data_IF_321281500053
#
_entry.id   IF_321281500053
#
_cell.length_a   1.000
_cell.length_b   1.000
_cell.length_c   1.000
_cell.angle_alpha   90.00
_cell.angle_beta   90.00
_cell.angle_gamma   90.00
#
_symmetry.space_group_name_H-M   'P 1'
#
loop_
_entity.id
_entity.type
_entity.pdbx_description
1 polymer ?
#
# COMPACT_ATOMS: atom_id res chain seq x y z
N UNK A 1 -38.92 13.29 16.48
CA UNK A 1 -38.91 12.00 15.86
C UNK A 1 -38.34 11.36 15.05
N UNK A 2 -37.29 10.35 15.51
CA UNK A 2 -36.47 10.09 14.57
C UNK A 2 -36.90 8.91 14.40
N UNK A 3 -36.80 8.63 12.99
CA UNK A 3 -37.38 7.73 12.39
C UNK A 3 -36.99 6.57 12.67
N UNK A 4 -37.56 5.37 12.95
CA UNK A 4 -37.26 3.86 13.60
C UNK A 4 -36.12 3.41 12.64
N UNK A 5 -35.25 3.13 13.34
CA UNK A 5 -33.91 2.24 12.55
C UNK A 5 -34.22 0.93 11.60
N UNK A 6 -34.24 1.58 10.27
CA UNK A 6 -34.72 0.47 9.49
C UNK A 6 -34.46 -1.56 9.47
N UNK A 7 -34.94 -1.97 9.29
CA UNK A 7 -34.81 -3.41 9.49
C UNK A 7 -33.90 -4.15 9.16
N UNK A 8 -32.97 -4.77 10.08
CA UNK A 8 -31.55 -5.34 9.94
C UNK A 8 -31.04 -6.45 8.92
N UNK A 9 -30.46 -6.83 8.10
CA UNK A 9 -30.21 -8.15 7.71
C UNK A 9 -28.64 -8.21 7.87
N UNK A 10 -28.30 -9.30 9.03
CA UNK A 10 -26.96 -9.70 9.50
C UNK A 10 -26.66 -10.78 8.35
N UNK A 11 -25.47 -10.82 7.85
CA UNK A 11 -25.51 -11.35 6.55
C UNK A 11 -23.74 -11.90 6.30
N UNK A 12 -23.13 -13.00 6.41
CA UNK A 12 -22.35 -14.06 6.09
C UNK A 12 -22.42 -14.85 4.87
N UNK A 13 -21.53 -14.68 4.54
CA UNK A 13 -21.22 -16.50 3.00
C UNK A 13 -20.03 -16.89 3.20
N UNK A 14 -20.02 -17.69 2.79
CA UNK A 14 -19.24 -18.79 2.19
C UNK A 14 -18.86 -18.58 0.59
N UNK A 15 -17.66 -18.87 0.52
CA UNK A 15 -17.11 -18.70 -1.03
C UNK A 15 -16.11 -19.80 -1.31
N UNK A 16 -16.11 -20.10 -2.95
CA UNK A 16 -14.54 -20.92 -3.48
C UNK A 16 -13.60 -20.00 -3.95
N UNK A 17 -13.25 -18.72 -2.66
CA UNK A 17 -12.45 -18.14 -3.18
C UNK A 17 -12.58 -16.87 -2.74
N UNK A 18 -11.63 -15.86 -2.89
CA UNK A 18 -11.44 -14.25 -2.26
C UNK A 18 -12.14 -13.21 -3.36
N UNK A 19 -12.34 -13.35 -4.92
CA UNK A 19 -12.50 -12.28 -5.88
C UNK A 19 -14.03 -12.72 -6.65
N UNK A 20 -15.00 -11.89 -6.05
CA UNK A 20 -16.53 -11.91 -6.66
C UNK A 20 -16.26 -11.81 -8.03
N UNK A 21 -15.83 -11.83 -8.60
CA UNK A 21 -15.82 -10.99 -10.10
C UNK A 21 -15.34 -12.52 -10.82
N UNK A 22 -14.36 -13.62 -10.12
CA UNK A 22 -14.45 -15.26 -10.75
C UNK A 22 -14.85 -16.23 -9.53
N UNK A 23 -14.53 -16.35 -8.28
CA UNK A 23 -15.13 -17.06 -7.60
C UNK A 23 -16.58 -16.73 -6.78
N UNK A 24 -17.01 -18.14 -6.63
CA UNK A 24 -18.67 -18.35 -6.69
C UNK A 24 -19.06 -18.62 -4.67
N UNK A 25 -20.36 -18.15 -4.62
CA UNK A 25 -20.94 -18.52 -3.41
C UNK A 25 -21.51 -20.16 -2.88
N UNK A 26 -20.96 -20.41 -2.03
CA UNK A 26 -21.35 -22.02 -1.21
C UNK A 26 -21.98 -22.03 -0.30
N UNK A 27 -22.51 -20.95 0.34
CA UNK A 27 -23.15 -20.65 1.42
C UNK A 27 -23.43 -19.08 1.55
N UNK A 28 -25.12 -18.87 2.21
CA UNK A 28 -25.51 -17.69 2.60
C UNK A 28 -26.17 -17.84 4.13
N UNK A 29 -25.99 -16.89 4.89
CA UNK A 29 -26.43 -16.89 6.24
C UNK A 29 -27.21 -16.09 6.50
N UNK A 30 -28.37 -15.84 6.62
CA UNK A 30 -29.07 -14.47 6.71
C UNK A 30 -29.55 -14.54 8.34
N UNK A 31 -29.61 -13.20 9.01
CA UNK A 31 -30.23 -12.82 9.89
C UNK A 31 -30.77 -11.73 10.09
N UNK A 32 -32.13 -11.61 9.89
CA UNK A 32 -33.07 -10.59 10.02
C UNK A 32 -33.42 -10.13 11.24
N UNK A 33 -33.67 -8.81 11.73
CA UNK A 33 -34.05 -8.24 12.57
C UNK A 33 -34.86 -6.72 12.48
N UNK A 34 -36.38 -7.37 13.17
CA UNK A 34 -37.21 -6.28 12.67
C UNK A 34 -37.82 -5.62 14.15
N UNK A 35 -37.60 -5.19 14.70
CA UNK A 35 -38.10 -4.62 16.51
C UNK A 35 -37.28 -6.10 16.90
N UNK A 36 -38.71 -6.39 17.71
CA UNK A 36 -38.67 -7.73 18.57
C UNK A 36 -38.19 -8.55 17.27
N UNK A 37 -38.70 -8.78 16.32
CA UNK A 37 -38.73 -10.31 15.92
C UNK A 37 -37.44 -10.38 15.07
N UNK A 38 -37.08 -11.55 15.02
CA UNK A 38 -35.66 -12.14 14.76
C UNK A 38 -36.35 -13.57 13.83
N UNK A 39 -35.62 -13.44 12.27
CA UNK A 39 -35.52 -14.87 11.54
C UNK A 39 -34.22 -14.88 11.26
N UNK A 40 -33.95 -16.49 11.11
CA UNK A 40 -32.43 -17.15 10.69
C UNK A 40 -33.60 -17.67 9.43
N UNK A 41 -32.07 -17.70 8.65
CA UNK A 41 -32.40 -18.48 7.40
C UNK A 41 -30.66 -18.98 6.74
N UNK A 42 -30.81 -19.77 6.12
CA UNK A 42 -29.23 -20.50 5.79
C UNK A 42 -29.68 -21.32 3.97
N UNK A 43 -28.79 -21.24 3.09
CA UNK A 43 -29.22 -22.19 2.52
C UNK A 43 -27.25 -22.13 1.74
N UNK A 44 -26.85 -23.82 2.01
CA UNK A 44 -25.52 -23.87 0.91
C UNK A 44 -26.26 -23.82 -0.67
N UNK A 45 -25.25 -23.05 -1.44
CA UNK A 45 -25.44 -23.46 -3.24
C UNK A 45 -24.44 -23.71 -3.51
N UNK A 46 -24.80 -24.62 -4.81
CA UNK A 46 -24.04 -25.35 -5.59
C UNK A 46 -23.02 -24.26 -6.43
N UNK A 47 -22.38 -23.80 -6.28
CA UNK A 47 -21.30 -23.25 -6.98
C UNK A 47 -20.89 -23.15 -8.55
N UNK A 48 -21.46 -24.16 -9.34
CA UNK A 48 -21.08 -24.28 -10.59
C UNK A 48 -19.67 -25.11 -10.91
N UNK A 49 -18.64 -24.42 -10.20
CA UNK A 49 -17.16 -24.73 -10.22
C UNK A 49 -16.96 -25.54 -8.85
N UNK A 50 -15.54 -26.13 -9.15
CA UNK A 50 -15.35 -27.00 -7.92
C UNK A 50 -14.61 -26.00 -6.54
N UNK A 51 -14.78 -26.35 -5.15
CA UNK A 51 -14.20 -26.23 -4.14
C UNK A 51 -12.67 -26.30 -4.17
N UNK A 52 -11.83 -24.92 -3.96
CA UNK A 52 -10.34 -25.87 -3.65
C UNK A 52 -9.71 -26.49 -2.52
N UNK A 53 -9.18 -27.19 -2.48
CA UNK A 53 -9.20 -28.67 -1.21
C UNK A 53 -8.71 -27.19 0.24
N UNK A 54 -8.04 -25.95 -0.26
CA UNK A 54 -7.56 -25.25 0.41
C UNK A 54 -9.18 -24.72 1.58
N UNK A 55 -9.64 -24.08 0.67
CA UNK A 55 -10.90 -23.14 1.05
C UNK A 55 -11.96 -24.32 1.72
N UNK A 56 -12.16 -25.67 1.21
CA UNK A 56 -12.70 -26.60 1.66
C UNK A 56 -12.25 -27.15 3.44
N UNK A 57 -11.07 -27.10 3.47
CA UNK A 57 -10.46 -26.86 4.89
C UNK A 57 -10.88 -25.77 5.60
N UNK A 58 -10.94 -24.36 5.04
CA UNK A 58 -11.10 -23.52 5.84
C UNK A 58 -12.73 -23.21 6.29
N UNK A 59 -13.06 -23.47 5.14
CA UNK A 59 -14.67 -23.10 5.45
C UNK A 59 -15.81 -24.43 5.69
N UNK A 60 -14.81 -25.90 5.79
CA UNK A 60 -15.52 -27.02 6.12
C UNK A 60 -16.54 -27.56 5.36
N UNK A 61 -17.05 -26.65 3.96
CA UNK A 61 -17.51 -27.00 2.67
C UNK A 61 -16.95 -27.77 1.78
N UNK A 62 -17.30 -28.93 0.94
CA UNK A 62 -16.96 -29.73 0.51
C UNK A 62 -17.62 -29.85 -0.70
N UNK A 63 -17.36 -30.11 -2.19
CA UNK A 63 -17.78 -30.76 -3.35
C UNK A 63 -19.19 -31.61 -3.05
N UNK A 64 -18.99 -32.10 -2.19
CA UNK A 64 -20.37 -33.32 -1.97
C UNK A 64 -21.16 -32.46 -1.34
N UNK A 65 -21.27 -32.08 -0.04
CA UNK A 65 -22.36 -30.95 0.42
C UNK A 65 -22.74 -29.79 -0.27
N UNK A 66 -22.77 -29.27 -1.41
CA UNK A 66 -22.92 -28.57 -2.56
C UNK A 66 -23.94 -29.38 -3.81
N UNK A 67 -22.96 -30.69 -3.69
CA UNK A 67 -23.41 -31.27 -5.68
C UNK A 67 -25.31 -31.37 -5.81
N UNK A 68 -25.91 -31.14 -4.61
CA UNK A 68 -27.52 -31.33 -4.33
C UNK A 68 -28.02 -30.29 -4.15
N UNK A 69 -27.41 -29.30 -4.04
CA UNK A 69 -27.96 -27.63 -3.37
C UNK A 69 -28.47 -27.17 -4.92
N UNK A 70 -29.34 -25.95 -4.63
CA UNK A 70 -29.66 -25.03 -5.50
C UNK A 70 -28.47 -24.69 -6.01
N UNK A 71 -28.43 -23.89 -7.44
CA UNK A 71 -27.88 -22.77 -7.48
C UNK A 71 -28.15 -21.60 -7.25
N UNK A 72 -27.48 -20.66 -7.29
CA UNK A 72 -27.82 -19.07 -6.46
C UNK A 72 -28.86 -18.49 -7.55
N UNK A 73 -29.01 -19.08 -8.93
CA UNK A 73 -29.71 -18.49 -9.60
C UNK A 73 -31.41 -18.62 -9.20
N UNK A 74 -31.49 -19.80 -8.56
CA UNK A 74 -32.42 -20.61 -8.13
C UNK A 74 -33.19 -20.34 -6.91
N UNK A 75 -32.21 -19.08 -5.94
CA UNK A 75 -32.77 -19.07 -4.68
C UNK A 75 -32.36 -17.40 -4.69
N UNK A 76 -32.05 -16.89 -6.14
CA UNK A 76 -32.07 -14.97 -5.44
C UNK A 76 -32.88 -15.10 -5.24
N UNK A 77 -34.18 -14.80 -5.76
CA UNK A 77 -35.46 -14.23 -5.57
C UNK A 77 -35.75 -14.15 -3.91
N UNK A 78 -35.37 -15.41 -3.24
CA UNK A 78 -35.90 -15.70 -1.99
C UNK A 78 -34.38 -14.78 -0.94
N UNK A 79 -33.20 -14.83 -1.38
CA UNK A 79 -32.14 -14.01 -1.18
C UNK A 79 -32.54 -12.30 -1.13
N UNK A 80 -32.80 -11.65 -1.99
CA UNK A 80 -33.51 -10.72 -2.66
C UNK A 80 -34.54 -9.79 -1.64
N UNK A 81 -35.60 -10.89 -1.16
CA UNK A 81 -36.74 -10.68 -0.83
C UNK A 81 -36.20 -10.37 0.76
N UNK A 82 -35.68 -11.25 1.48
CA UNK A 82 -34.68 -11.28 2.43
C UNK A 82 -33.77 -9.78 2.82
N UNK A 83 -33.20 -9.74 1.59
CA UNK A 83 -32.17 -7.93 2.04
C UNK A 83 -33.02 -7.24 1.32
N UNK A 84 -34.55 -6.59 0.75
CA UNK A 84 -35.38 -6.01 0.13
C UNK A 84 -35.38 -4.70 1.21
N UNK A 85 -35.11 -3.41 1.25
CA UNK A 85 -35.58 -2.17 2.16
C UNK A 85 -34.59 -2.50 3.35
N UNK A 86 -33.48 -3.55 3.49
CA UNK A 86 -32.79 -3.22 5.12
C UNK A 86 -31.94 -3.51 5.09
N UNK A 87 -31.28 -2.45 5.95
CA UNK A 87 -29.76 -2.08 6.21
C UNK A 87 -28.83 -3.29 6.27
N UNK A 88 -28.29 -3.87 4.85
CA UNK A 88 -27.31 -4.26 4.92
C UNK A 88 -26.18 -4.33 6.19
N UNK A 89 -26.15 -5.43 6.91
CA UNK A 89 -25.10 -6.02 7.76
C UNK A 89 -24.27 -7.07 7.74
N UNK A 90 -22.24 -6.77 8.17
CA UNK A 90 -21.76 -7.86 7.32
C UNK A 90 -20.29 -7.60 8.26
N UNK A 91 -19.62 -8.78 8.77
CA UNK A 91 -18.39 -8.61 9.24
C UNK A 91 -17.27 -8.23 8.21
N UNK A 92 -16.17 -6.92 7.79
CA UNK A 92 -15.86 -7.01 6.52
C UNK A 92 -16.74 -6.68 5.18
N UNK A 93 -17.74 -5.93 5.62
CA UNK A 93 -19.05 -5.73 4.64
C UNK A 93 -18.98 -5.94 3.23
N UNK A 94 -17.90 -5.11 3.05
CA UNK A 94 -17.28 -5.36 1.27
C UNK A 94 -17.38 -6.49 0.35
N UNK A 95 -16.84 -7.51 0.99
CA UNK A 95 -16.66 -9.00 1.06
C UNK A 95 -18.07 -9.54 0.27
N UNK A 96 -18.87 -9.60 1.83
CA UNK A 96 -20.18 -10.13 1.74
C UNK A 96 -21.05 -9.47 0.43
N UNK A 97 -20.93 -8.62 0.75
CA UNK A 97 -21.97 -7.36 -0.52
C UNK A 97 -21.17 -7.60 -1.55
N UNK A 98 -19.98 -7.32 -2.11
CA UNK A 98 -19.60 -7.50 -3.47
C UNK A 98 -19.91 -9.05 -4.49
N UNK A 99 -19.71 -9.58 -3.41
CA UNK A 99 -20.49 -11.60 -3.71
C UNK A 99 -21.47 -11.33 -3.98
N UNK A 100 -22.51 -10.75 -3.38
CA UNK A 100 -24.15 -10.92 -3.56
C UNK A 100 -24.46 -10.08 -4.56
N UNK A 101 -23.65 -8.76 -5.04
CA UNK A 101 -23.77 -8.36 -5.65
C UNK A 101 -23.49 -8.63 -6.95
N UNK A 102 -22.14 -9.44 -7.57
CA UNK A 102 -22.06 -9.88 -8.45
C UNK A 102 -23.22 -10.97 -8.84
N UNK A 103 -23.39 -12.33 -7.71
CA UNK A 103 -24.20 -13.01 -8.05
C UNK A 103 -25.62 -12.33 -8.31
N UNK A 104 -26.30 -11.60 -7.71
CA UNK A 104 -27.05 -10.80 -8.55
C UNK A 104 -27.06 -10.18 -10.19
N UNK A 105 -25.91 -8.95 -9.73
CA UNK A 105 -25.98 -8.96 -11.75
C UNK A 105 -25.78 -10.61 -12.23
N UNK A 106 -24.80 -11.31 -12.34
CA UNK A 106 -24.93 -12.14 -13.21
C UNK A 106 -26.87 -13.11 -13.32
N UNK A 107 -27.39 -12.76 -11.88
CA UNK A 107 -29.23 -13.31 -12.84
C UNK A 107 -29.73 -12.04 -13.36
N UNK A 108 -28.86 -11.19 -13.84
CA UNK A 108 -29.72 -9.92 -14.39
C UNK A 108 -30.39 -9.02 -13.32
N UNK A 109 -30.12 -9.35 -11.69
CA UNK A 109 -30.88 -8.09 -11.09
C UNK A 109 -30.07 -6.89 -10.60
N UNK A 110 -30.73 -5.99 -10.94
CA UNK A 110 -29.49 -4.82 -10.14
C UNK A 110 -30.04 -4.64 -8.76
N UNK A 111 -29.20 -5.36 -7.88
CA UNK A 111 -29.35 -5.11 -6.05
C UNK A 111 -28.76 -4.07 -6.16
N UNK A 112 -29.24 -3.47 -4.90
CA UNK A 112 -28.27 -2.35 -4.09
C UNK A 112 -28.75 -2.07 -2.87
N UNK A 113 -27.73 -2.14 -1.56
CA UNK A 113 -28.46 -1.85 0.44
C UNK A 113 -27.84 -0.78 0.51
N UNK A 114 -28.29 0.14 1.83
CA UNK A 114 -27.10 0.88 2.37
C UNK A 114 -26.63 -0.12 3.35
N UNK A 115 -25.31 -0.01 3.73
CA UNK A 115 -24.31 -1.41 4.06
C UNK A 115 -23.85 -1.06 5.62
N UNK A 116 -23.73 -1.84 6.40
CA UNK A 116 -23.32 -1.32 7.67
C UNK A 116 -21.84 -2.25 7.79
N UNK A 117 -20.59 -1.87 8.05
CA UNK A 117 -19.52 -2.51 8.73
C UNK A 117 -19.41 -3.14 9.74
N UNK A 118 -19.74 -4.22 10.47
CA UNK A 118 -19.27 -4.25 12.11
C UNK A 118 -17.68 -4.17 12.54
N UNK A 119 -16.80 -4.03 11.32
CA UNK A 119 -15.15 -3.85 11.94
C UNK A 119 -15.26 -2.20 11.95
N UNK A 120 -15.68 -1.65 11.16
CA UNK A 120 -15.48 -0.16 11.20
C UNK A 120 -16.59 0.68 12.18
N UNK A 121 -18.20 0.23 12.08
CA UNK A 121 -18.69 0.17 13.88
C UNK A 121 -18.42 -0.24 15.10
N UNK A 122 -17.23 -1.13 15.13
CA UNK A 122 -16.15 -1.67 16.54
C UNK A 122 -15.47 -0.61 16.63
N UNK A 123 -14.58 -0.19 16.17
CA UNK A 123 -13.48 0.86 15.97
C UNK A 123 -14.15 2.24 16.20
N UNK A 124 -15.23 2.60 15.54
CA UNK A 124 -15.48 4.36 16.21
C UNK A 124 -16.16 3.84 17.38
N UNK A 125 -17.01 2.99 18.10
CA UNK A 125 -17.23 3.00 19.18
C UNK A 125 -16.18 2.28 20.18
N UNK A 126 -15.31 1.84 19.96
CA UNK A 126 -14.61 1.46 20.98
C UNK A 126 -13.15 1.53 20.10
N UNK A 127 -12.55 2.64 20.06
CA UNK A 127 -11.08 2.87 19.76
C UNK A 127 -10.04 2.46 20.61
N UNK A 128 -10.44 2.37 21.63
CA UNK A 128 -8.92 1.51 22.58
C UNK A 128 -8.89 -0.12 22.41
N UNK A 129 -9.71 -0.80 21.40
CA UNK A 129 -10.06 -2.00 21.41
C UNK A 129 -8.57 -2.13 20.35
N UNK A 130 -7.60 -3.11 20.60
CA UNK A 130 -6.55 -3.20 19.70
C UNK A 130 -7.02 -3.95 18.31
N UNK A 131 -8.01 -4.94 18.10
CA UNK A 131 -8.29 -5.42 17.42
C UNK A 131 -9.89 -6.01 16.91
N UNK A 132 -10.33 -5.56 16.00
CA UNK A 132 -11.78 -5.79 15.15
C UNK A 132 -12.76 -7.33 14.42
N UNK A 133 -11.69 -7.74 14.38
CA UNK A 133 -12.02 -9.20 13.72
C UNK A 133 -13.16 -9.59 14.62
N UNK A 134 -13.73 -10.59 13.89
CA UNK A 134 -15.17 -11.18 14.42
C UNK A 134 -14.47 -12.21 15.43
N UNK A 135 -13.72 -13.07 15.72
CA UNK A 135 -12.89 -13.94 16.72
C UNK A 135 -12.70 -12.80 18.21
N UNK A 136 -12.32 -11.82 17.92
CA UNK A 136 -12.04 -10.36 18.94
C UNK A 136 -13.23 -10.25 19.55
N UNK A 137 -14.08 -9.80 18.66
CA UNK A 137 -15.66 -9.36 18.66
C UNK A 137 -16.30 -10.64 19.42
N UNK A 138 -16.62 -12.20 19.59
CA UNK A 138 -16.57 -12.91 20.17
C UNK A 138 -15.89 -13.28 21.50
N UNK A 139 -14.99 -12.95 21.32
CA UNK A 139 -13.91 -13.54 23.04
C UNK A 139 -14.67 -12.34 23.61
N UNK A 140 -14.08 -11.09 23.41
CA UNK A 140 -14.42 -9.86 24.09
C UNK A 140 -16.30 -9.49 24.36
N UNK A 141 -16.66 -9.77 23.51
CA UNK A 141 -18.59 -9.56 23.90
C UNK A 141 -18.79 -10.87 24.98
N UNK A 142 -18.57 -12.20 24.77
CA UNK A 142 -18.87 -13.13 25.03
C UNK A 142 -19.99 -13.82 24.52
N UNK A 143 -19.81 -13.50 23.20
CA UNK A 143 -20.55 -14.16 21.96
C UNK A 143 -21.09 -15.46 22.01
N UNK A 144 -22.23 -15.72 21.93
CA UNK A 144 -22.52 -17.72 21.94
C UNK A 144 -22.73 -18.23 21.01
N UNK A 145 -21.66 -19.36 20.09
CA UNK A 145 -21.21 -19.63 18.75
C UNK A 145 -20.90 -21.39 19.19
N UNK A 146 -22.69 -21.91 18.90
CA UNK A 146 -22.03 -23.48 19.37
C UNK A 146 -21.67 -24.30 17.32
N UNK A 147 -21.58 -23.59 16.59
CA UNK A 147 -21.03 -23.94 15.37
C UNK A 147 -21.05 -22.84 14.57
N UNK A 148 -19.10 -22.83 15.04
CA UNK A 148 -18.52 -21.94 14.51
C UNK A 148 -17.55 -22.78 12.76
N UNK A 149 -17.56 -21.43 11.95
CA UNK A 149 -17.44 -21.29 10.58
C UNK A 149 -18.46 -22.02 9.66
N UNK A 150 -19.52 -21.57 9.82
CA UNK A 150 -21.13 -21.31 9.32
C UNK A 150 -21.76 -20.42 8.97
N UNK A 151 -22.27 -19.73 7.30
CA UNK A 151 -22.23 -18.60 7.21
C UNK A 151 -23.64 -18.11 8.71
N UNK A 152 -24.27 -18.72 8.83
CA UNK A 152 -25.40 -18.18 9.73
C UNK A 152 -24.91 -18.20 11.16
N UNK A 153 -24.24 -18.82 11.69
CA UNK A 153 -23.73 -18.74 13.01
C UNK A 153 -22.78 -17.16 12.83
N UNK A 154 -21.86 -16.97 12.37
CA UNK A 154 -21.28 -15.43 11.67
C UNK A 154 -21.94 -14.53 11.75
N UNK A 155 -23.36 -14.53 11.19
CA UNK A 155 -24.48 -13.90 11.41
C UNK A 155 -25.43 -13.11 12.60
N UNK A 156 -25.44 -14.71 13.40
CA UNK A 156 -26.06 -14.63 14.62
C UNK A 156 -25.06 -13.95 15.45
N UNK A 157 -24.07 -14.51 15.50
CA UNK A 157 -22.68 -13.44 16.27
C UNK A 157 -22.95 -12.04 16.46
N UNK A 158 -23.27 -11.57 14.67
CA UNK A 158 -23.24 -10.05 14.63
C UNK A 158 -24.40 -9.63 15.23
N UNK A 159 -25.69 -10.56 14.51
CA UNK A 159 -26.87 -10.00 15.28
C UNK A 159 -26.61 -9.67 17.48
N UNK A 160 -26.25 -10.96 17.85
CA UNK A 160 -25.53 -10.83 19.07
C UNK A 160 -25.08 -9.52 19.25
N UNK A 161 -24.21 -8.93 18.27
CA UNK A 161 -23.07 -8.22 19.19
C UNK A 161 -23.90 -6.75 18.70
N UNK A 162 -24.88 -6.55 18.04
CA UNK A 162 -25.61 -5.70 17.68
C UNK A 162 -26.66 -5.27 18.88
N UNK A 163 -27.32 -6.25 19.25
CA UNK A 163 -27.78 -6.35 20.83
C UNK A 163 -26.95 -5.89 21.69
N UNK A 164 -26.15 -6.30 22.07
CA UNK A 164 -25.16 -5.69 22.75
C UNK A 164 -24.41 -4.22 22.94
N UNK A 165 -24.58 -3.53 21.21
CA UNK A 165 -23.80 -2.33 21.47
C UNK A 165 -25.54 -1.55 21.74
N UNK A 166 -26.58 -2.42 21.52
CA UNK A 166 -28.13 -1.28 21.49
C UNK A 166 -28.34 -1.07 23.35
N UNK A 167 -27.26 -1.99 24.04
CA UNK A 167 -27.46 -1.85 25.48
C UNK A 167 -26.26 -1.06 25.87
N UNK A 168 -25.38 -1.39 25.38
CA UNK A 168 -24.02 -0.62 25.83
C UNK A 168 -23.95 0.99 25.63
N UNK A 169 -24.73 1.73 24.38
CA UNK A 169 -24.39 3.05 23.75
C UNK A 169 -25.74 3.17 23.93
N UNK A 170 -26.30 4.61 24.61
CA UNK A 170 -27.41 5.27 24.21
C UNK A 170 -27.36 5.34 22.37
N UNK A 171 -29.16 5.50 22.20
CA UNK A 171 -29.77 5.52 20.64
C UNK A 171 -28.76 6.65 20.02
N UNK A 172 -29.08 7.96 20.62
CA UNK A 172 -28.43 8.88 19.66
C UNK A 172 -26.67 8.49 19.00
N UNK A 173 -25.99 7.94 20.18
CA UNK A 173 -24.52 7.67 19.62
C UNK A 173 -24.33 6.59 18.75
N UNK A 174 -25.44 4.93 19.14
CA UNK A 174 -25.07 4.41 17.94
C UNK A 174 -26.07 4.78 16.53
N UNK A 175 -26.88 5.66 16.50
CA UNK A 175 -27.37 6.28 15.29
C UNK A 175 -26.55 6.98 14.68
N UNK A 176 -25.73 7.63 15.25
CA UNK A 176 -24.99 8.67 14.94
C UNK A 176 -24.16 7.79 14.11
N UNK A 177 -22.87 6.70 14.94
CA UNK A 177 -22.19 6.25 14.76
C UNK A 177 -22.41 5.15 12.95
N UNK A 178 -23.79 4.61 13.41
CA UNK A 178 -24.43 3.71 12.06
C UNK A 178 -25.06 4.81 11.14
N UNK A 179 -25.19 6.36 11.00
CA UNK A 179 -25.42 6.89 9.83
C UNK A 179 -24.06 7.67 9.41
N UNK A 180 -23.34 7.84 10.09
CA UNK A 180 -22.27 8.15 9.52
C UNK A 180 -21.19 7.09 8.65
N UNK A 181 -21.61 5.79 9.06
CA UNK A 181 -20.87 4.84 8.44
C UNK A 181 -21.56 3.96 7.10
N UNK A 182 -22.98 4.27 6.78
CA UNK A 182 -24.13 3.25 6.27
C UNK A 182 -24.38 4.60 5.27
N UNK A 183 -24.12 6.08 5.41
CA UNK A 183 -23.37 6.89 4.44
C UNK A 183 -22.58 6.26 2.97
N UNK A 184 -23.79 6.31 2.13
CA UNK A 184 -23.23 5.89 0.73
C UNK A 184 -21.85 6.27 0.42
N UNK A 185 -20.58 5.65 0.24
CA UNK A 185 -19.39 6.41 -0.37
C UNK A 185 -19.98 6.98 -1.28
N UNK A 186 -19.69 8.56 -0.92
CA UNK A 186 -19.78 9.38 -2.25
C UNK A 186 -19.05 8.76 -3.58
N UNK A 187 -19.20 8.19 -4.52
CA UNK A 187 -18.36 7.97 -5.87
C UNK A 187 -18.61 9.73 -5.92
N UNK A 188 -17.32 10.68 -6.06
CA UNK A 188 -17.33 12.21 -6.65
C UNK A 188 -18.81 12.27 -7.76
N UNK A 189 -19.56 13.25 -7.14
CA UNK A 189 -20.50 13.15 -8.23
C UNK A 189 -20.53 13.69 -9.92
N UNK A 190 -18.86 13.84 -10.13
CA UNK A 190 -18.28 14.23 -11.78
C UNK A 190 -18.42 12.77 -11.98
N UNK A 191 -18.09 11.63 -11.44
CA UNK A 191 -17.36 10.60 -11.73
C UNK A 191 -18.62 9.43 -11.96
N UNK A 192 -18.80 9.03 -13.37
CA UNK A 192 -19.49 7.93 -13.84
C UNK A 192 -19.32 7.10 -13.11
N UNK A 193 -20.71 6.42 -12.32
CA UNK A 193 -20.42 4.95 -11.64
C UNK A 193 -19.68 3.65 -12.99
N UNK A 194 -20.26 4.11 -14.11
CA UNK A 194 -19.55 3.32 -15.42
C UNK A 194 -18.03 2.98 -15.23
N UNK A 195 -17.59 4.09 -15.31
CA UNK A 195 -15.94 4.26 -15.42
C UNK A 195 -15.29 3.86 -14.05
N UNK A 196 -15.90 4.03 -13.28
CA UNK A 196 -15.40 3.30 -11.90
C UNK A 196 -15.38 1.32 -12.09
N UNK A 197 -16.66 1.13 -12.45
CA UNK A 197 -16.94 -0.46 -13.06
C UNK A 197 -15.80 -0.84 -13.71
N UNK A 198 -15.32 -0.33 -14.76
CA UNK A 198 -13.92 -0.50 -15.84
C UNK A 198 -12.46 -0.71 -14.95
N UNK A 199 -12.46 -0.42 -13.83
CA UNK A 199 -11.01 -0.48 -13.31
C UNK A 199 -11.06 -1.84 -12.86
N UNK A 200 -9.73 -2.50 -13.38
CA UNK A 200 -9.25 -3.95 -13.29
C UNK A 200 -8.71 -4.27 -11.71
N UNK A 201 -8.88 -5.43 -11.86
CA UNK A 201 -8.23 -6.24 -10.39
C UNK A 201 -6.94 -6.25 -10.54
N UNK A 202 -6.15 -6.21 -11.04
CA UNK A 202 -4.61 -6.23 -11.33
C UNK A 202 -3.87 -5.13 -10.61
N UNK A 203 -2.32 -5.31 -10.83
CA UNK A 203 -1.44 -4.12 -10.33
C UNK A 203 -1.11 -3.42 -11.30
N UNK A 204 -0.78 -1.90 -11.03
CA UNK A 204 -0.86 -1.18 -11.82
C UNK A 204 -0.55 0.60 -11.73
N UNK A 205 -0.64 1.46 -12.25
CA UNK A 205 -0.34 2.76 -11.92
C UNK A 205 -1.89 3.48 -12.42
N UNK A 206 -2.10 4.73 -11.70
CA UNK A 206 -3.59 5.25 -12.11
C UNK A 206 -3.07 6.64 -11.49
N UNK A 207 -4.18 7.55 -12.23
CA UNK A 207 -3.88 9.28 -12.30
C UNK A 207 -5.26 9.10 -12.28
N UNK A 208 -5.69 10.47 -11.13
CA UNK A 208 -6.60 11.15 -10.40
C UNK A 208 -6.58 12.93 -11.42
N UNK A 209 -7.75 12.63 -12.28
CA UNK A 209 -7.67 14.20 -12.91
C UNK A 209 -8.58 14.77 -12.53
N UNK A 210 -8.80 16.25 -12.77
CA UNK A 210 -9.87 17.03 -12.27
C UNK A 210 -10.37 17.32 -13.83
N UNK A 211 -11.79 18.35 -13.45
CA UNK A 211 -12.85 18.68 -14.91
C UNK A 211 -12.19 18.91 -15.44
N UNK A 212 -10.97 20.09 -15.64
CA UNK A 212 -10.17 20.18 -16.88
C UNK A 212 -9.17 19.51 -17.17
N UNK A 213 -8.88 18.37 -16.84
CA UNK A 213 -8.09 16.86 -17.08
C UNK A 213 -6.86 17.30 -16.78
N UNK A 214 -6.81 17.85 -15.75
CA UNK A 214 -5.24 18.33 -15.29
C UNK A 214 -5.04 17.19 -13.95
N UNK A 215 -3.79 16.85 -14.18
CA UNK A 215 -2.89 15.74 -13.17
C UNK A 215 -3.57 16.19 -11.97
N UNK A 216 -4.32 15.14 -10.58
CA UNK A 216 -3.83 15.90 -9.41
C UNK A 216 -3.43 15.00 -8.59
N UNK A 217 -3.49 13.44 -8.98
CA UNK A 217 -2.81 12.55 -8.01
C UNK A 217 -2.32 11.61 -8.87
N UNK A 218 -1.41 10.75 -9.02
CA UNK A 218 -0.65 9.39 -9.09
C UNK A 218 -0.37 8.47 -8.48
N UNK A 219 -1.04 7.74 -8.52
CA UNK A 219 -0.92 6.34 -7.72
C UNK A 219 -0.75 4.75 -7.72
N UNK A 220 0.20 4.55 -7.34
CA UNK A 220 0.52 2.67 -7.46
C UNK A 220 -0.64 1.79 -6.83
N UNK A 221 -0.68 0.70 -7.34
CA UNK A 221 -1.65 -0.40 -6.54
C UNK A 221 -1.22 -1.82 -6.96
N UNK A 222 -1.38 -3.03 -6.17
CA UNK A 222 -1.27 -4.52 -6.77
C UNK A 222 -2.85 -4.71 -6.80
N UNK A 223 -3.76 -3.60 -6.50
CA UNK A 223 -5.04 -4.42 -7.19
C UNK A 223 -5.57 -2.66 -7.42
N UNK A 224 -5.84 -2.37 -8.88
CA UNK A 224 -6.05 -0.85 -8.85
C UNK A 224 -7.57 -0.33 -8.55
N UNK A 225 -8.41 -1.11 -8.81
CA UNK A 225 -10.14 -1.38 -8.13
C UNK A 225 -10.20 -0.99 -6.81
N UNK A 226 -9.99 -1.55 -6.20
CA UNK A 226 -9.73 -1.56 -4.13
C UNK A 226 -9.24 -0.26 -3.68
N UNK A 227 -8.00 0.04 -4.58
CA UNK A 227 -7.18 1.30 -3.42
C UNK A 227 -7.92 2.32 -4.61
N UNK A 228 -7.94 2.92 -5.59
CA UNK A 228 -9.14 3.47 -6.26
C UNK A 228 -10.05 4.19 -5.14
N UNK A 229 -10.96 2.87 -5.13
CA UNK A 229 -12.12 2.86 -4.03
C UNK A 229 -11.77 3.56 -2.32
N UNK A 230 -10.61 2.98 -1.96
CA UNK A 230 -10.35 3.38 -0.93
C UNK A 230 -10.35 4.48 -0.83
N UNK A 231 -9.91 5.64 -1.90
CA UNK A 231 -9.59 6.79 -1.64
C UNK A 231 -10.61 7.53 -1.49
N UNK A 232 -11.87 7.37 -1.67
CA UNK A 232 -13.44 7.42 -1.89
C UNK A 232 -13.74 7.32 -0.49
N UNK A 233 -13.49 5.49 0.08
CA UNK A 233 -14.23 5.82 1.24
C UNK A 233 -13.76 5.93 2.89
N UNK A 234 -12.31 6.53 2.66
CA UNK A 234 -11.44 7.37 3.45
C UNK A 234 -11.79 8.84 2.96
N UNK A 235 -12.85 9.13 2.60
CA UNK A 235 -12.87 10.63 2.51
C UNK A 235 -13.20 11.48 3.67
N UNK A 236 -13.89 10.78 4.10
CA UNK A 236 -14.98 10.99 5.55
C UNK A 236 -13.71 11.14 6.94
N UNK A 237 -12.28 10.70 6.55
CA UNK A 237 -11.55 10.44 7.76
C UNK A 237 -9.84 11.11 7.57
N UNK A 238 -9.99 11.46 6.49
CA UNK A 238 -8.82 12.07 6.03
C UNK A 238 -8.51 13.53 4.89
N UNK A 239 -7.93 14.12 5.36
CA UNK A 239 -7.95 15.45 4.97
C UNK A 239 -7.60 15.35 3.07
N UNK A 240 -6.82 14.85 3.14
CA UNK A 240 -6.15 14.62 1.46
C UNK A 240 -7.25 14.15 0.46
N UNK A 241 -7.53 12.93 1.36
CA UNK A 241 -8.42 11.95 0.54
C UNK A 241 -9.89 12.98 0.35
N UNK A 242 -10.58 13.72 1.00
CA UNK A 242 -11.73 14.23 0.91
C UNK A 242 -11.41 15.53 -0.12
N UNK A 243 -9.92 16.03 0.00
CA UNK A 243 -9.51 16.68 -1.18
C UNK A 243 -9.41 15.98 -2.48
N UNK A 244 -9.33 15.20 -3.09
CA UNK A 244 -9.07 13.86 -3.93
C UNK A 244 -10.78 13.59 -4.58
N UNK A 245 -11.52 13.43 -3.49
CA UNK A 245 -13.40 12.78 -3.60
C UNK A 245 -13.80 14.13 -3.60
N UNK A 246 -13.07 15.47 -3.89
CA UNK A 246 -14.24 16.60 -4.35
C UNK A 246 -13.99 17.28 -5.21
N UNK A 247 -12.71 16.60 -6.33
CA UNK A 247 -12.03 17.55 -7.13
C UNK A 247 -11.76 16.49 -8.50
N UNK A 248 -11.63 14.94 -8.04
CA UNK A 248 -11.49 13.91 -9.43
C UNK A 248 -13.09 13.98 -10.16
N UNK A 249 -12.46 14.15 -11.49
CA UNK A 249 -13.72 14.18 -12.68
C UNK A 249 -13.29 13.04 -13.04
N UNK A 250 -12.18 12.77 -13.03
CA UNK A 250 -11.65 11.55 -14.52
C UNK A 250 -10.32 10.53 -13.93
N UNK A 251 -10.57 9.24 -14.47
CA UNK A 251 -9.27 8.67 -14.09
C UNK A 251 -8.53 7.46 -14.96
N UNK A 252 -7.54 7.75 -15.19
CA UNK A 252 -7.02 7.25 -16.33
C UNK A 252 -6.08 5.90 -15.38
N UNK A 253 -5.58 4.78 -15.79
CA UNK A 253 -4.97 3.72 -15.49
C UNK A 253 -3.66 3.08 -16.79
N UNK A 254 -3.00 2.48 -16.42
CA UNK A 254 -1.81 1.47 -17.07
C UNK A 254 -1.93 0.16 -15.86
N UNK A 255 -2.07 -1.24 -16.49
CA UNK A 255 -1.98 -2.39 -15.55
C UNK A 255 -0.41 -2.53 -16.16
N UNK A 256 0.10 -3.35 -15.37
CA UNK A 256 1.45 -3.70 -14.85
C UNK A 256 1.71 -5.28 -14.45
N UNK A 257 2.70 -6.15 -14.79
CA UNK A 257 3.12 -7.09 -14.40
C UNK A 257 2.93 -7.46 -13.24
N UNK A 258 3.78 -6.75 -12.56
CA UNK A 258 3.98 -6.92 -10.92
C UNK A 258 4.58 -5.34 -10.62
N UNK A 259 4.76 -5.56 -9.22
CA UNK A 259 4.97 -4.04 -8.63
C UNK A 259 6.02 -3.41 -8.67
N UNK A 260 6.97 -3.79 -9.48
CA UNK A 260 8.38 -3.22 -9.68
C UNK A 260 7.96 -2.60 -11.01
N UNK A 261 7.42 -2.74 -12.10
CA UNK A 261 7.28 -2.15 -12.62
C UNK A 261 5.75 -0.93 -12.17
N UNK A 262 5.13 -1.42 -11.26
CA UNK A 262 3.87 -0.12 -10.73
C UNK A 262 4.83 0.76 -9.98
N UNK A 263 6.21 0.48 -9.26
CA UNK A 263 6.95 1.23 -8.68
C UNK A 263 7.36 2.55 -9.53
N UNK A 264 8.22 1.97 -10.44
CA UNK A 264 8.85 2.13 -12.00
C UNK A 264 8.33 3.32 -12.66
N UNK A 265 7.16 2.78 -12.53
CA UNK A 265 6.15 3.85 -13.93
C UNK A 265 5.49 5.03 -13.00
N UNK A 266 4.96 5.00 -11.58
CA UNK A 266 4.83 5.95 -11.05
C UNK A 266 5.33 7.02 -10.75
N UNK A 267 6.59 6.70 -10.30
CA UNK A 267 7.78 7.53 -10.17
C UNK A 267 8.46 8.22 -11.47
N UNK A 268 8.59 7.71 -12.41
CA UNK A 268 8.37 8.56 -13.93
C UNK A 268 7.35 9.21 -13.56
N UNK A 269 5.56 9.10 -13.67
CA UNK A 269 4.79 9.59 -14.30
C UNK A 269 4.51 10.70 -13.42
N UNK A 270 4.88 11.11 -12.15
CA UNK A 270 5.02 11.60 -11.15
C UNK A 270 5.78 12.89 -11.33
N UNK A 271 7.04 12.49 -12.33
CA UNK A 271 7.98 13.48 -12.30
C UNK A 271 7.67 14.20 -13.85
N UNK A 272 7.01 13.60 -15.06
CA UNK A 272 6.70 13.69 -16.16
C UNK A 272 5.37 14.87 -15.82
N UNK A 273 4.11 14.03 -15.75
CA UNK A 273 2.87 14.83 -15.66
C UNK A 273 3.15 15.59 -14.22
N UNK A 274 3.63 16.15 -13.22
CA UNK A 274 3.59 16.76 -12.04
C UNK A 274 2.36 17.08 -10.93
N UNK A 275 1.52 15.70 -10.81
CA UNK A 275 0.10 15.91 -10.16
C UNK A 275 0.20 17.08 -8.86
N UNK A 276 -0.59 18.03 -8.49
CA UNK A 276 -0.64 18.79 -7.99
C UNK A 276 -0.74 18.05 -6.34
N UNK A 277 -1.07 17.31 -6.06
CA UNK A 277 -1.67 16.49 -5.08
C UNK A 277 -0.34 15.58 -4.27
N UNK A 278 0.49 14.99 -5.27
CA UNK A 278 1.81 14.36 -5.36
C UNK A 278 2.62 15.30 -4.53
N UNK A 279 3.05 14.95 -3.18
CA UNK A 279 4.53 15.63 -2.71
C UNK A 279 5.82 14.54 -2.77
N UNK A 280 5.73 13.58 -2.93
CA UNK A 280 6.77 13.09 -3.10
C UNK A 280 6.71 12.86 -4.46
N UNK A 281 8.50 12.10 -4.85
CA UNK A 281 8.80 11.60 -6.22
C UNK A 281 8.70 12.52 -7.42
N UNK A 282 8.50 14.09 -6.84
CA UNK A 282 8.80 14.60 -7.84
C UNK A 282 10.75 15.23 -8.27
N UNK A 283 10.65 15.81 -9.37
CA UNK A 283 11.64 15.97 -9.89
C UNK A 283 12.66 16.75 -9.07
N UNK A 284 14.00 16.18 -8.79
CA UNK A 284 15.05 16.24 -8.06
C UNK A 284 16.36 16.79 -8.78
N UNK A 285 16.63 18.36 -8.73
CA UNK A 285 17.21 19.17 -9.36
C UNK A 285 18.87 19.08 -8.74
N UNK A 286 18.87 19.04 -7.73
CA UNK A 286 20.27 19.08 -6.46
C UNK A 286 20.52 17.87 -5.58
N UNK A 287 20.69 17.17 -6.38
CA UNK A 287 20.85 15.63 -5.22
C UNK A 287 22.35 16.15 -4.65
N UNK A 288 22.45 15.93 -3.58
CA UNK A 288 23.48 16.26 -2.81
C UNK A 288 24.71 15.06 -2.27
N UNK A 289 25.64 14.74 -2.57
CA UNK A 289 26.56 13.30 -1.64
C UNK A 289 27.50 14.07 -1.05
N UNK A 290 28.17 13.47 0.39
CA UNK A 290 29.57 13.45 0.61
C UNK A 290 30.25 12.46 -0.39
N UNK A 291 31.28 13.27 -0.30
CA UNK A 291 32.68 13.03 -1.28
C UNK A 291 34.00 12.60 0.07
N UNK A 292 34.85 11.27 -0.23
CA UNK A 292 36.06 11.19 0.76
C UNK A 292 37.20 11.36 -0.79
N UNK A 293 37.72 11.57 -0.59
CA UNK A 293 38.94 11.89 -1.36
C UNK A 293 39.60 10.83 -1.16
N UNK A 294 40.45 10.22 -0.16
CA UNK A 294 41.02 8.91 -0.10
C UNK A 294 40.44 8.18 1.09
N UNK A 295 39.28 7.00 1.01
CA UNK A 295 38.93 6.32 2.45
C UNK A 295 39.91 5.24 2.94
N UNK A 296 41.26 5.49 1.61
CA UNK A 296 42.18 3.92 2.60
C UNK A 296 43.65 5.12 3.19
N UNK A 297 43.35 6.20 3.01
CA UNK A 297 44.23 7.07 4.10
C UNK A 297 43.67 7.55 5.33
N UNK A 298 44.20 6.37 6.33
CA UNK A 298 43.83 6.41 7.55
C UNK A 298 44.43 7.53 8.68
N UNK A 299 45.19 7.81 8.37
CA UNK A 299 46.75 8.65 8.96
C UNK A 299 46.22 9.83 9.02
N UNK A 300 45.40 10.79 7.51
CA UNK A 300 45.29 11.96 7.42
C UNK A 300 43.95 12.05 7.71
N UNK A 301 43.26 13.50 7.89
CA UNK A 301 42.10 13.81 8.34
C UNK A 301 41.07 13.33 6.77
N UNK A 302 40.02 12.55 7.42
CA UNK A 302 39.46 12.53 6.16
C UNK A 302 37.99 13.50 6.36
N UNK A 303 38.18 14.67 5.61
CA UNK A 303 37.00 15.58 5.85
C UNK A 303 36.09 15.55 4.61
N UNK A 304 34.79 15.12 5.29
CA UNK A 304 33.64 14.98 4.14
C UNK A 304 33.65 15.92 3.48
N UNK A 305 33.68 16.16 2.09
CA UNK A 305 33.38 17.23 1.09
C UNK A 305 31.99 17.13 0.66
N UNK A 306 30.75 17.99 0.48
CA UNK A 306 30.00 17.90 0.10
C UNK A 306 29.71 18.37 -1.35
N UNK A 307 29.68 17.47 -1.88
CA UNK A 307 29.19 17.57 -4.17
C UNK A 307 27.88 17.45 -3.99
N UNK A 308 27.35 18.10 -5.39
CA UNK A 308 26.58 18.63 -5.74
C UNK A 308 26.17 19.10 -7.16
N UNK A 309 24.93 18.35 -7.96
CA UNK A 309 24.72 18.76 -9.40
C UNK A 309 24.44 17.85 -10.55
N UNK A 310 24.25 17.43 -11.19
CA UNK A 310 23.62 16.18 -12.29
C UNK A 310 25.36 15.51 -12.75
N UNK A 311 26.22 15.89 -12.40
CA UNK A 311 27.35 15.51 -13.23
C UNK A 311 28.39 14.48 -11.27
N UNK A 312 27.49 14.47 -10.48
CA UNK A 312 28.11 13.19 -9.28
C UNK A 312 27.51 12.18 -10.11
N UNK A 313 28.60 11.36 -10.29
CA UNK A 313 28.75 10.00 -10.67
C UNK A 313 28.27 8.56 -9.64
N UNK A 314 26.79 9.37 -9.00
CA UNK A 314 26.47 8.45 -8.43
C UNK A 314 26.48 6.94 -8.95
N UNK A 315 26.51 5.74 -8.30
CA UNK A 315 26.66 4.80 -8.25
C UNK A 315 27.89 4.16 -9.38
N UNK A 316 29.15 5.43 -9.59
CA UNK A 316 29.93 4.82 -10.58
C UNK A 316 31.28 5.29 -9.91
N UNK A 317 31.06 5.63 -8.81
CA UNK A 317 32.53 6.24 -7.77
C UNK A 317 32.25 5.52 -6.69
N UNK A 318 33.21 4.92 -6.03
CA UNK A 318 33.26 4.28 -4.52
C UNK A 318 33.73 4.69 -3.70
N UNK A 319 33.33 6.33 -3.24
CA UNK A 319 33.83 7.71 -2.38
C UNK A 319 32.77 8.20 -2.56
N UNK A 320 31.44 8.20 -2.63
CA UNK A 320 29.94 9.34 -2.44
C UNK A 320 29.07 8.27 -1.31
N UNK A 321 28.89 8.88 -0.88
CA UNK A 321 27.60 8.83 0.67
C UNK A 321 26.48 9.67 0.09
N UNK A 322 25.55 9.00 0.44
CA UNK A 322 24.19 9.55 -0.27
C UNK A 322 23.30 8.41 -0.84
N UNK A 323 22.46 9.93 -2.13
CA UNK A 323 22.00 10.52 -2.27
C UNK A 323 21.38 11.53 -1.00
N UNK A 324 20.89 12.93 -0.71
CA UNK A 324 20.63 13.47 0.05
C UNK A 324 19.40 14.63 -1.08
N UNK A 325 18.29 15.20 -0.54
CA UNK A 325 17.49 15.59 -1.07
C UNK A 325 17.89 17.15 -1.12
N UNK A 326 19.10 17.56 -0.10
CA UNK A 326 19.11 18.63 0.29
C UNK A 326 20.55 18.83 1.18
N UNK A 327 20.95 20.10 0.88
CA UNK A 327 22.18 20.34 1.64
C UNK A 327 21.97 20.54 2.93
N UNK A 328 20.85 20.37 3.82
CA UNK A 328 20.25 20.36 4.80
C UNK A 328 20.22 18.99 5.56
N UNK A 329 19.50 18.48 4.72
CA UNK A 329 19.46 16.61 4.92
C UNK A 329 21.05 16.15 5.28
N UNK A 330 21.98 16.52 4.49
CA UNK A 330 23.09 15.63 4.42
C UNK A 330 23.93 16.18 5.56
N UNK A 331 24.07 17.33 6.05
CA UNK A 331 24.95 18.20 6.94
C UNK A 331 23.88 17.42 8.61
N UNK A 332 22.68 17.52 8.42
CA UNK A 332 22.39 16.92 9.43
C UNK A 332 22.56 15.56 10.04
N UNK A 333 22.27 14.43 8.85
CA UNK A 333 23.32 13.20 9.19
C UNK A 333 24.67 13.08 9.38
N UNK A 334 25.55 13.95 9.24
CA UNK A 334 27.37 14.12 9.18
C UNK A 334 27.00 14.26 10.97
N UNK A 335 26.28 15.82 11.28
CA UNK A 335 26.50 16.05 12.67
C UNK A 335 25.84 14.84 13.81
N UNK A 336 24.29 13.94 12.52
CA UNK A 336 23.67 13.27 13.88
C UNK A 336 24.80 11.96 13.76
N UNK A 337 25.78 11.87 13.08
CA UNK A 337 27.09 10.93 12.96
C UNK A 337 27.83 11.01 13.94
N UNK A 338 28.36 12.61 14.01
CA UNK A 338 29.31 12.88 14.88
C UNK A 338 28.96 12.76 16.59
N UNK A 339 27.44 13.05 16.75
CA UNK A 339 27.15 13.01 17.97
C UNK A 339 27.00 11.78 18.42
N UNK A 340 26.57 10.52 17.54
CA UNK A 340 26.01 8.85 18.25
C UNK A 340 27.54 8.15 18.20
N UNK A 341 28.15 8.62 17.50
CA UNK A 341 29.34 8.20 17.15
C UNK A 341 30.39 8.64 17.99
N UNK A 342 30.31 9.72 18.65
CA UNK A 342 31.53 10.73 19.17
C UNK A 342 32.60 10.91 19.01
N UNK A 343 32.35 11.54 17.24
CA UNK A 343 33.42 11.96 16.27
C UNK A 343 33.82 13.43 16.38
N UNK A 344 35.08 13.81 16.01
CA UNK A 344 35.43 15.16 16.19
C UNK A 344 35.18 15.71 14.99
N UNK A 345 33.86 16.51 15.76
CA UNK A 345 33.72 17.81 14.84
C UNK A 345 34.61 18.47 13.89
N UNK A 346 35.73 19.14 14.61
CA UNK A 346 36.77 19.73 13.96
C UNK A 346 37.57 19.10 12.84
N UNK A 347 37.89 17.78 13.15
CA UNK A 347 38.10 16.83 12.04
C UNK A 347 37.19 16.84 10.35
N UNK A 348 36.24 16.31 11.18
CA UNK A 348 35.22 16.55 10.29
C UNK A 348 34.64 17.49 9.44
N UNK A 349 35.44 18.82 9.59
CA UNK A 349 35.45 20.29 9.17
C UNK A 349 34.10 20.78 9.47
N UNK A 350 33.29 20.54 10.55
CA UNK A 350 31.82 20.49 10.99
C UNK A 350 32.18 21.91 11.95
N UNK A 351 33.59 22.19 12.76
CA UNK A 351 33.88 23.16 13.32
C UNK A 351 35.37 23.78 12.72
N UNK A 352 35.53 25.39 12.98
CA UNK A 352 36.90 25.97 12.82
C UNK A 352 37.10 25.73 13.76
N UNK A 353 38.29 24.77 14.05
CA UNK A 353 39.22 25.24 15.25
C UNK A 353 40.25 26.14 15.12
N UNK A 354 40.30 26.81 16.53
CA UNK A 354 40.94 27.72 16.54
C UNK A 354 42.40 27.20 17.22
N UNK A 355 43.85 27.24 16.80
CA UNK A 355 44.76 27.13 17.45
C UNK A 355 45.26 26.76 18.54
N UNK A 356 45.93 25.38 19.16
CA UNK A 356 45.56 25.25 20.16
C UNK A 356 44.21 24.69 21.51
N UNK A 357 43.09 24.92 20.88
CA UNK A 357 41.93 24.54 21.40
C UNK A 357 41.48 23.75 21.07
N UNK A 358 40.91 22.71 21.89
CA UNK A 358 39.89 21.76 21.52
C UNK A 358 38.68 21.71 20.37
N UNK A 359 38.19 21.30 19.85
CA UNK A 359 36.55 21.60 19.73
C UNK A 359 35.85 21.55 20.58
N UNK A 360 34.90 22.06 20.42
CA UNK A 360 33.22 22.65 21.41
C UNK A 360 32.97 21.45 21.98
N UNK A 361 32.98 20.65 20.97
CA UNK A 361 32.11 18.72 21.13
C UNK A 361 32.95 17.98 22.36
N UNK A 362 34.45 18.40 22.34
CA UNK A 362 35.33 17.83 23.18
C UNK A 362 35.24 18.57 24.45
N UNK A 363 34.97 19.80 24.40
CA UNK A 363 35.24 20.49 25.90
C UNK A 363 33.59 20.17 26.59
N UNK A 364 32.74 19.56 25.82
CA UNK A 364 31.17 19.23 26.34
C UNK A 364 31.44 17.21 26.56
N UNK A 365 32.90 16.82 26.61
CA UNK A 365 32.74 15.62 26.63
C UNK A 365 32.02 14.72 25.61
N UNK A 366 31.35 15.02 24.20
CA UNK A 366 30.66 14.22 23.25
C UNK A 366 31.96 13.93 22.16
N UNK A 367 32.95 14.16 22.29
CA UNK A 367 33.61 13.78 21.38
C UNK A 367 34.84 13.57 21.75
N UNK A 368 35.62 12.15 21.21
CA UNK A 368 37.07 11.44 21.77
C UNK A 368 37.92 12.42 21.57
N UNK A 369 38.07 13.17 21.12
CA UNK A 369 39.14 14.52 20.71
C UNK A 369 40.11 14.28 19.56
N UNK A 370 39.96 13.75 18.67
CA UNK A 370 41.07 13.45 17.68
C UNK A 370 41.48 14.81 17.21
N UNK A 371 41.14 15.62 16.92
CA UNK A 371 42.07 17.18 17.00
C UNK A 371 42.70 17.47 17.57
N UNK A 372 43.18 16.86 19.35
CA UNK A 372 43.82 17.41 19.97
C UNK A 372 45.10 15.89 20.34
N UNK A 373 44.77 15.13 19.90
CA UNK A 373 45.45 13.90 19.75
C UNK A 373 45.28 12.43 20.98
N UNK A 374 43.82 13.33 21.90
CA UNK A 374 43.38 12.13 22.61
C UNK A 374 42.57 10.57 22.33
N UNK A 375 42.40 10.56 20.78
CA UNK A 375 42.00 10.06 19.80
C UNK A 375 42.56 9.63 19.04
N UNK A 376 43.51 8.16 18.35
CA UNK A 376 44.36 7.83 17.51
C UNK A 376 43.69 8.48 15.63
N UNK A 377 44.06 9.06 14.97
CA UNK A 377 43.32 9.44 13.89
C UNK A 377 42.82 8.46 12.80
N UNK A 378 43.32 7.35 13.05
CA UNK A 378 42.94 6.26 12.31
C UNK A 378 41.43 5.55 12.83
N UNK A 379 41.41 5.75 14.18
CA UNK A 379 40.84 4.91 15.02
C UNK A 379 39.14 5.96 14.87
N UNK A 380 39.42 7.39 14.68
CA UNK A 380 37.90 8.18 14.01
C UNK A 380 38.11 7.92 12.43
N UNK A 381 38.89 7.96 12.16
CA UNK A 381 38.54 7.98 10.55
C UNK A 381 37.89 6.53 10.32
N UNK A 382 38.01 5.59 10.52
CA UNK A 382 37.97 3.94 10.50
C UNK A 382 35.79 4.19 10.89
N UNK A 383 35.38 4.46 12.04
CA UNK A 383 34.53 4.98 13.07
C UNK A 383 33.74 5.76 11.71
N UNK A 384 34.27 6.59 10.87
CA UNK A 384 33.70 7.44 10.32
C UNK A 384 33.08 6.93 8.89
N UNK A 385 33.90 6.30 8.63
CA UNK A 385 34.14 5.23 7.74
C UNK A 385 32.72 3.91 7.78
N UNK A 386 32.85 3.14 8.84
CA UNK A 386 31.66 2.22 9.20
C UNK A 386 30.43 3.09 9.66
N UNK A 387 30.35 4.50 9.95
CA UNK A 387 28.71 5.02 9.94
C UNK A 387 28.04 5.52 8.30
N UNK A 388 29.35 5.75 7.76
CA UNK A 388 28.82 6.22 6.53
C UNK A 388 28.86 5.03 5.61
N UNK A 389 28.88 3.92 5.98
CA UNK A 389 29.01 2.85 4.67
C UNK A 389 27.50 2.37 4.32
N UNK A 390 25.90 2.58 5.54
CA UNK A 390 25.21 2.36 5.45
C UNK A 390 24.31 3.37 4.32
N UNK A 391 25.40 4.66 4.09
CA UNK A 391 24.87 5.25 3.23
C UNK A 391 25.86 5.54 2.18
N UNK A 392 26.54 4.82 1.62
CA UNK A 392 27.23 4.58 0.33
C UNK A 392 26.07 4.08 -0.49
N UNK A 393 26.30 4.54 -1.95
CA UNK A 393 25.34 4.34 -2.87
C UNK A 393 26.25 3.04 -3.77
N UNK A 394 25.78 2.30 -4.08
CA UNK A 394 26.39 1.11 -4.71
C UNK A 394 26.76 1.33 -5.98
N UNK A 395 28.02 1.10 -6.55
CA UNK A 395 28.69 0.70 -7.39
C UNK A 395 27.84 -0.12 -8.37
N UNK A 396 27.77 -0.11 -9.63
CA UNK A 396 26.56 -0.57 -10.39
C UNK A 396 27.63 -2.06 -10.51
N UNK A 397 26.83 -2.65 -10.07
CA UNK A 397 27.77 -4.30 -10.24
C UNK A 397 27.67 -5.39 -11.39
N UNK A 398 26.88 -5.12 -12.40
CA UNK A 398 26.93 -5.39 -13.41
C UNK A 398 27.79 -5.19 -14.93
N UNK A 399 28.51 -5.56 -15.84
CA UNK A 399 29.57 -5.08 -16.69
C UNK A 399 28.84 -4.50 -17.57
N UNK A 400 27.20 -4.27 -17.87
CA UNK A 400 26.84 -4.01 -19.26
C UNK A 400 25.35 -3.72 -18.60
N UNK A 401 24.51 -3.43 -19.32
CA UNK A 401 22.71 -3.34 -19.16
C UNK A 401 22.32 -4.59 -18.96
N UNK A 402 21.25 -4.17 -17.80
CA UNK A 402 20.68 -5.75 -17.29
C UNK A 402 18.81 -5.70 -17.74
N UNK A 403 18.35 -6.80 -17.69
CA UNK A 403 16.92 -6.40 -18.32
C UNK A 403 16.32 -7.33 -16.48
N UNK A 404 15.33 -6.31 -16.12
CA UNK A 404 14.83 -7.22 -15.05
C UNK A 404 13.33 -7.76 -14.97
N UNK A 405 13.26 -9.21 -15.35
CA UNK A 405 11.75 -9.72 -15.58
C UNK A 405 10.93 -9.77 -14.49
N UNK A 406 9.64 -9.30 -15.28
CA UNK A 406 8.14 -9.16 -14.39
C UNK A 406 7.37 -9.58 -15.05
N UNK A 407 6.92 -10.80 -15.08
CA UNK A 407 5.63 -11.90 -15.87
C UNK A 407 6.10 -11.43 -17.35
N UNK A 408 5.40 -10.85 -18.43
CA UNK A 408 6.12 -10.61 -19.74
C UNK A 408 7.14 -9.04 -20.14
N UNK A 409 6.82 -8.69 -18.96
CA UNK A 409 7.41 -7.38 -18.86
C UNK A 409 8.88 -7.20 -18.81
N UNK A 410 9.89 -6.81 -19.67
CA UNK A 410 11.29 -6.67 -18.97
C UNK A 410 11.74 -5.12 -18.95
N UNK A 411 11.94 -4.86 -18.01
CA UNK A 411 12.37 -3.66 -17.04
C UNK A 411 14.21 -3.51 -17.90
N UNK A 412 13.94 -2.40 -18.16
CA UNK A 412 15.61 -2.23 -19.20
C UNK A 412 16.48 -1.55 -18.63
N UNK A 413 17.96 -1.71 -17.64
CA UNK A 413 18.55 -1.12 -17.02
C UNK A 413 19.88 -0.87 -16.99
N UNK A 414 20.43 0.12 -17.16
CA UNK A 414 21.90 0.15 -16.91
C UNK A 414 22.43 1.58 -15.92
N UNK A 415 23.61 1.17 -15.74
CA UNK A 415 24.13 2.27 -13.69
C UNK A 415 23.12 2.83 -13.50
N UNK A 416 22.32 1.66 -12.51
CA UNK A 416 21.36 2.37 -11.64
C UNK A 416 20.19 3.16 -12.06
N UNK A 417 20.16 3.56 -13.78
CA UNK A 417 18.91 4.05 -14.18
C UNK A 417 17.96 2.86 -14.67
N UNK A 418 16.48 3.79 -15.05
CA UNK A 418 15.79 3.09 -15.77
C UNK A 418 15.72 3.50 -17.28
N UNK A 419 15.44 2.51 -18.15
CA UNK A 419 15.72 2.66 -19.52
C UNK A 419 14.12 3.02 -20.02
N UNK A 420 13.62 2.13 -19.68
CA UNK A 420 12.10 1.98 -19.86
C UNK A 420 11.69 0.43 -19.89
N UNK A 421 10.45 0.08 -20.36
CA UNK A 421 10.60 -2.17 -19.95
C UNK A 421 9.91 -1.91 -21.43
N UNK A 422 10.13 -3.09 -21.77
CA UNK A 422 10.02 -3.30 -23.22
C UNK A 422 9.13 -4.84 -23.37
N UNK A 423 8.64 -5.39 -24.08
CA UNK A 423 8.36 -6.36 -23.99
C UNK A 423 8.83 -6.98 -25.42
N UNK A 424 9.32 -6.93 -26.49
CA UNK A 424 9.93 -7.74 -27.70
C UNK A 424 11.67 -7.16 -27.48
N UNK A 425 11.95 -7.96 -27.71
CA UNK A 425 13.92 -7.65 -28.23
C UNK A 425 14.07 -6.24 -28.98
N UNK A 426 13.24 -5.91 -30.27
CA UNK A 426 13.45 -4.83 -31.19
C UNK A 426 13.05 -3.49 -29.81
N UNK A 427 12.12 -3.49 -28.63
CA UNK A 427 12.10 -2.38 -27.79
C UNK A 427 13.26 -2.68 -27.00
N UNK A 428 13.97 -3.45 -26.62
CA UNK A 428 15.03 -3.69 -25.60
C UNK A 428 15.91 -3.05 -26.57
N UNK A 429 16.54 -3.04 -28.27
CA UNK A 429 16.99 -2.14 -28.99
C UNK A 429 17.26 -0.85 -28.84
N UNK A 430 15.56 -0.29 -29.01
CA UNK A 430 15.41 1.29 -29.29
C UNK A 430 15.58 1.36 -27.68
N UNK A 431 15.29 1.11 -26.33
CA UNK A 431 15.85 1.55 -25.21
C UNK A 431 17.07 1.79 -24.78
N UNK A 432 17.98 0.86 -25.35
CA UNK A 432 19.57 0.60 -25.18
C UNK A 432 19.85 1.97 -26.58
N UNK A 433 19.50 1.97 -27.66
CA UNK A 433 19.94 3.06 -28.56
C UNK A 433 19.67 5.01 -28.04
N UNK A 434 18.70 4.82 -27.66
CA UNK A 434 18.15 5.74 -26.90
C UNK A 434 18.82 6.53 -25.85
N UNK A 435 19.80 5.88 -24.71
CA UNK A 435 20.25 5.88 -23.78
C UNK A 435 20.69 7.62 -23.35
N UNK A 436 19.95 7.93 -22.48
CA UNK A 436 20.64 8.68 -21.07
C UNK A 436 19.67 9.18 -20.08
N UNK A 437 19.22 8.46 -19.56
CA UNK A 437 18.07 9.16 -18.34
C UNK A 437 19.03 9.45 -17.44
N UNK A 438 18.24 10.43 -16.74
CA UNK A 438 19.41 11.34 -15.25
C UNK A 438 19.06 10.21 -14.96
N UNK A 439 20.17 10.17 -13.43
CA UNK A 439 20.52 9.54 -12.48
C UNK A 439 19.15 10.05 -11.55
N UNK A 440 18.20 9.09 -11.19
CA UNK A 440 17.09 9.71 -9.89
C UNK A 440 17.25 8.72 -9.09
N UNK A 441 17.20 9.49 -7.91
CA UNK A 441 17.20 8.63 -6.40
C UNK A 441 15.66 7.63 -6.06
N UNK A 442 14.37 8.18 -6.08
CA UNK A 442 13.75 7.47 -5.92
C UNK A 442 14.00 6.39 -7.06
N UNK A 443 14.46 6.02 -8.11
CA UNK A 443 14.32 5.35 -9.28
C UNK A 443 15.42 4.24 -8.52
N UNK A 444 16.88 4.85 -7.85
CA UNK A 444 17.64 3.76 -7.68
C UNK A 444 17.38 3.59 -6.46
N UNK A 445 16.56 4.18 -5.81
CA UNK A 445 15.81 3.05 -4.27
C UNK A 445 15.38 1.47 -4.74
N UNK A 446 14.04 1.77 -5.65
CA UNK A 446 13.29 0.87 -6.23
C UNK A 446 14.27 0.22 -7.09
N UNK A 447 14.86 0.31 -7.92
CA UNK A 447 15.94 -0.95 -8.24
C UNK A 447 16.84 -1.63 -7.54
N UNK A 448 17.42 -1.12 -6.67
CA UNK A 448 18.30 -1.62 -5.60
C UNK A 448 17.74 -2.40 -4.28
N UNK A 449 16.44 -2.13 -3.79
CA UNK A 449 15.83 -3.02 -3.42
C UNK A 449 15.06 -4.51 -4.17
N UNK A 450 14.68 -3.80 -5.54
CA UNK A 450 14.31 -4.68 -6.18
C UNK A 450 15.33 -6.25 -6.85
N UNK A 451 16.53 -5.76 -7.28
CA UNK A 451 17.56 -6.42 -7.80
C UNK A 451 17.99 -7.13 -6.41
N UNK A 452 18.32 -6.75 -5.18
CA UNK A 452 18.61 -7.65 -3.90
C UNK A 452 17.58 -8.70 -3.94
N UNK A 453 16.24 -8.40 -4.29
CA UNK A 453 15.37 -9.34 -3.83
C UNK A 453 15.04 -10.35 -5.56
N UNK A 454 15.61 -9.99 -6.53
CA UNK A 454 15.68 -11.03 -7.62
C UNK A 454 15.68 -12.62 -7.19
N UNK A 455 14.82 -13.01 -8.34
CA UNK A 455 15.22 -14.54 -8.35
C UNK A 455 16.21 -14.93 -9.23
N UNK A 456 16.97 -16.53 -8.96
CA UNK A 456 17.50 -16.59 -10.43
C UNK A 456 17.11 -17.11 -11.35
N UNK A 457 17.78 -16.11 -12.58
CA UNK A 457 16.74 -16.36 -14.13
C UNK A 457 15.71 -15.08 -14.08
N UNK A 458 15.71 -14.03 -13.43
CA UNK A 458 15.04 -13.05 -13.36
C UNK A 458 15.77 -11.21 -14.04
N UNK A 459 17.12 -11.93 -13.60
CA UNK A 459 18.11 -10.49 -14.43
C UNK A 459 18.63 -11.50 -15.65
N UNK A 460 18.38 -10.54 -16.92
CA UNK A 460 19.01 -11.04 -17.88
C UNK A 460 19.48 -10.13 -18.38
N UNK A 461 21.24 -10.64 -19.04
CA UNK A 461 22.42 -9.91 -19.37
C UNK A 461 21.94 -9.18 -21.11
N UNK A 462 21.95 -8.04 -20.99
CA UNK A 462 21.69 -7.01 -22.13
C UNK A 462 23.06 -6.95 -22.73
N UNK A 463 22.84 -6.63 -24.36
CA UNK A 463 24.12 -6.60 -25.03
C UNK A 463 24.47 -7.87 -25.94
N UNK A 464 25.27 -7.66 -26.94
CA UNK A 464 25.41 -9.03 -28.10
C UNK A 464 26.43 -9.90 -27.00
N UNK A 465 26.12 -10.94 -27.12
CA UNK A 465 26.98 -11.95 -26.95
C UNK A 465 28.32 -11.81 -28.09
N UNK A 466 29.35 -11.83 -27.55
CA UNK A 466 30.36 -11.45 -28.46
C UNK A 466 30.48 -12.85 -29.16
#
# INVERSE_FOLDING_TARGET
MQAPCPPLAFVDIETTGGSAGRDRITEVGIVEVDGPHVRRWSQLIHPGTRIPGFIQKLTGIDDAMVADQPPFEAVAAEILDRLRGKLFVAHNARFDYGFLRAEFKACGIAWQAPVLCTVQLSRRLFPEQARHNLDTLIAVHKLQMPDRHRALADADALAQFWHILQTRFDANTLDAAVSSLSARPAVPPQLDAEHIDRLPETPGVYVFYDAERRPLYIGKSKNLRSRVLAHFSAALSKPKEMRLSQQVADIDWIETEGEVGALLLEAQWVKDKQPSLNVQLRRQRDLHAWQLDDPSALLTPLVPRLVNGPDIALGVQDNLFGPFRSRREALQLLETLATTQGLCRGVLGLEKLSAGKPCFAHQIRQCAGACVGAQPLAQHNLALLTALTRHKVQRWPHAGPIGLREGRDLHVLHDWRYLGTAKSDDEVAELLESGHTAFDFDTYKILSKALAKARPGQIVRLGRKS
#
